data_IF_052934620782
#
_entry.id   IF_052934620782
#
_cell.length_a   1.000
_cell.length_b   1.000
_cell.length_c   1.000
_cell.angle_alpha   90.00
_cell.angle_beta   90.00
_cell.angle_gamma   90.00
#
_symmetry.space_group_name_H-M   'P 1'
#
loop_
_entity.id
_entity.type
_entity.pdbx_description
1 polymer ?
#
# COMPACT_ATOMS: atom_id res chain seq x y z
N UNK A 1 -9.39 -15.17 22.40
CA UNK A 1 -8.55 -13.92 21.85
C UNK A 1 -9.15 -13.72 20.22
N UNK A 2 -9.52 -14.88 19.57
CA UNK A 2 -9.81 -14.92 18.35
C UNK A 2 -11.54 -14.07 17.78
N UNK A 3 -12.19 -14.60 18.92
CA UNK A 3 -13.45 -13.60 18.29
C UNK A 3 -13.61 -12.19 18.86
N UNK A 4 -12.65 -11.66 19.20
CA UNK A 4 -12.57 -9.96 19.47
C UNK A 4 -12.01 -9.60 18.67
N UNK A 5 -10.36 -10.18 18.13
CA UNK A 5 -10.27 -9.72 17.10
C UNK A 5 -10.74 -9.63 15.25
N UNK A 6 -11.94 -10.69 15.32
CA UNK A 6 -12.58 -10.70 14.13
C UNK A 6 -13.79 -9.44 14.02
N UNK A 7 -14.07 -9.14 15.48
CA UNK A 7 -15.49 -7.97 15.94
C UNK A 7 -14.95 -6.98 15.54
N UNK A 8 -13.70 -6.46 15.81
CA UNK A 8 -13.47 -5.72 15.62
C UNK A 8 -12.48 -4.69 14.09
N UNK A 9 -11.90 -6.26 13.71
CA UNK A 9 -12.48 -6.38 11.95
C UNK A 9 -12.96 -5.99 11.09
N UNK A 10 -14.37 -6.94 11.83
CA UNK A 10 -15.90 -6.48 11.37
C UNK A 10 -16.08 -5.15 11.04
N UNK A 11 -16.20 -4.29 12.25
CA UNK A 11 -16.50 -2.81 12.71
C UNK A 11 -15.57 -1.80 11.76
N UNK A 12 -14.09 -2.32 11.69
CA UNK A 12 -13.57 -1.31 10.44
C UNK A 12 -14.15 -1.78 8.97
N UNK A 13 -13.99 -2.83 9.14
CA UNK A 13 -14.91 -3.23 7.78
C UNK A 13 -15.99 -2.75 6.68
N UNK A 14 -17.13 -2.67 8.38
CA UNK A 14 -18.62 -1.98 8.34
C UNK A 14 -18.55 -0.34 7.83
N UNK A 15 -17.85 -0.23 8.90
CA UNK A 15 -17.68 1.74 8.57
C UNK A 15 -16.77 1.90 7.12
N UNK A 16 -15.93 1.23 6.53
CA UNK A 16 -15.31 1.60 5.14
C UNK A 16 -16.81 0.96 4.30
N UNK A 17 -17.04 0.25 4.29
CA UNK A 17 -18.31 -0.46 3.78
C UNK A 17 -19.44 1.00 3.80
N UNK A 18 -19.72 1.30 4.70
CA UNK A 18 -20.63 2.56 4.91
C UNK A 18 -20.23 3.67 3.78
N UNK A 19 -18.77 4.31 4.31
CA UNK A 19 -18.46 4.94 3.19
C UNK A 19 -18.09 4.98 2.09
N UNK A 20 -18.03 3.58 2.09
CA UNK A 20 -17.78 3.43 0.06
C UNK A 20 -19.44 3.28 -0.78
N UNK A 21 -20.50 2.56 0.38
CA UNK A 21 -21.71 3.03 -0.68
C UNK A 21 -22.31 4.81 -0.61
N UNK A 22 -20.88 5.28 0.45
CA UNK A 22 -21.62 6.57 -0.26
C UNK A 22 -20.17 7.04 -1.32
N UNK A 23 -19.46 6.40 -1.87
CA UNK A 23 -18.72 6.69 -2.80
C UNK A 23 -19.18 7.26 -3.96
N UNK A 24 -18.31 8.81 -4.08
CA UNK A 24 -19.06 10.19 -5.13
C UNK A 24 -19.66 8.79 -6.61
N UNK A 25 -20.97 9.08 -6.98
CA UNK A 25 -21.47 9.42 -8.19
C UNK A 25 -20.44 9.85 -8.64
N UNK A 26 -19.52 9.26 -9.93
CA UNK A 26 -18.72 9.86 -11.13
C UNK A 26 -19.73 10.04 -12.05
N UNK A 27 -20.00 11.37 -11.71
CA UNK A 27 -21.86 12.07 -12.18
C UNK A 27 -22.59 13.01 -10.96
N UNK A 28 -21.62 14.10 -11.02
CA UNK A 28 -22.45 15.29 -11.33
C UNK A 28 -20.84 16.58 -11.25
N UNK A 29 -20.19 16.31 -10.52
CA UNK A 29 -18.60 17.20 -10.41
C UNK A 29 -17.28 16.68 -11.19
N UNK A 30 -17.09 17.33 -12.43
CA UNK A 30 -16.20 16.69 -13.51
C UNK A 30 -14.63 16.29 -12.67
N UNK A 31 -14.07 15.96 -12.92
CA UNK A 31 -12.61 16.01 -13.01
C UNK A 31 -12.16 17.21 -12.01
N UNK A 32 -11.59 17.56 -11.10
CA UNK A 32 -11.26 18.35 -10.45
C UNK A 32 -9.24 18.00 -9.71
N UNK A 33 -8.62 18.98 -10.61
CA UNK A 33 -7.47 18.86 -9.87
C UNK A 33 -6.97 19.75 -8.58
N UNK A 34 -6.77 18.88 -7.63
CA UNK A 34 -6.07 19.56 -5.99
C UNK A 34 -5.97 20.74 -6.53
N UNK A 35 -6.34 21.78 -5.67
CA UNK A 35 -5.91 23.53 -5.67
C UNK A 35 -4.62 23.95 -5.48
N UNK A 36 -3.81 23.07 -4.62
CA UNK A 36 -2.05 23.01 -4.79
C UNK A 36 -1.57 22.74 -5.79
N UNK A 37 -2.08 21.78 -6.73
CA UNK A 37 -1.41 21.42 -8.07
C UNK A 37 -1.48 22.28 -9.02
N UNK A 38 -2.62 22.73 -8.87
CA UNK A 38 -3.21 24.52 -9.43
C UNK A 38 -2.28 25.71 -9.48
N UNK A 39 -2.21 25.74 -7.91
CA UNK A 39 -1.48 27.27 -7.87
C UNK A 39 -0.35 27.48 -7.00
N UNK A 40 0.32 25.77 -6.60
CA UNK A 40 1.73 26.35 -6.37
C UNK A 40 2.72 25.93 -7.58
N UNK A 41 3.36 26.08 -7.76
CA UNK A 41 4.23 26.29 -9.00
C UNK A 41 5.64 25.35 -8.93
N UNK A 42 5.96 25.21 -7.17
CA UNK A 42 6.99 24.51 -6.98
C UNK A 42 6.52 23.04 -7.08
N UNK A 43 5.25 22.82 -6.52
CA UNK A 43 4.84 21.31 -6.55
C UNK A 43 4.52 20.70 -8.30
N UNK A 44 4.46 21.91 -8.34
CA UNK A 44 4.26 21.46 -10.46
C UNK A 44 5.64 20.85 -11.00
N UNK A 45 6.80 22.25 -10.71
CA UNK A 45 8.05 21.65 -11.65
C UNK A 45 8.44 20.94 -10.96
N UNK A 46 8.04 19.84 -9.23
CA UNK A 46 8.63 18.73 -8.75
C UNK A 46 7.77 17.41 -9.13
N UNK A 47 6.83 17.23 -9.48
CA UNK A 47 6.19 16.49 -10.89
C UNK A 47 6.85 16.37 -11.92
N UNK A 48 7.17 17.71 -12.82
CA UNK A 48 7.61 17.94 -13.79
C UNK A 48 9.12 17.13 -13.62
N UNK A 49 9.51 17.34 -12.97
CA UNK A 49 11.16 16.77 -12.80
C UNK A 49 10.95 15.29 -12.22
N UNK A 50 9.83 14.79 -11.46
CA UNK A 50 10.12 13.30 -11.28
C UNK A 50 9.72 12.31 -12.77
N UNK A 51 8.54 13.21 -13.69
CA UNK A 51 8.24 12.59 -14.77
C UNK A 51 9.31 12.45 -15.76
N UNK A 52 10.10 13.56 -16.21
CA UNK A 52 11.20 13.43 -16.50
C UNK A 52 11.84 12.52 -16.27
N UNK A 53 12.57 12.36 -14.95
CA UNK A 53 13.68 11.67 -14.35
C UNK A 53 13.67 10.03 -13.63
N UNK A 54 12.18 9.82 -13.15
CA UNK A 54 12.04 8.66 -12.60
C UNK A 54 11.53 7.62 -13.97
N UNK A 55 12.36 6.29 -13.42
CA UNK A 55 11.63 4.89 -14.00
C UNK A 55 10.34 4.75 -13.90
N UNK A 56 9.92 3.65 -14.09
CA UNK A 56 8.72 2.84 -14.03
C UNK A 56 7.94 2.92 -12.79
N UNK A 57 9.86 1.98 -11.53
CA UNK A 57 9.23 2.38 -10.40
C UNK A 57 8.46 3.27 -9.86
N UNK A 58 9.28 4.30 -9.50
CA UNK A 58 9.01 5.32 -8.82
C UNK A 58 7.80 5.73 -9.26
N UNK A 59 7.76 5.74 -10.47
CA UNK A 59 6.39 6.55 -10.94
C UNK A 59 5.09 6.08 -10.62
N UNK A 60 5.47 4.64 -10.65
CA UNK A 60 3.72 3.89 -9.77
C UNK A 60 3.63 4.07 -8.93
N UNK A 61 4.46 4.65 -7.97
CA UNK A 61 4.19 5.59 -6.84
C UNK A 61 2.80 6.59 -6.69
N UNK A 62 3.24 7.79 -8.11
CA UNK A 62 2.15 8.46 -8.04
C UNK A 62 0.51 7.64 -8.37
N UNK A 63 1.23 6.93 -9.14
CA UNK A 63 -0.73 5.96 -9.39
C UNK A 63 -0.84 5.65 -8.60
N UNK A 64 -0.37 4.67 -7.81
CA UNK A 64 -0.63 4.52 -6.16
C UNK A 64 -1.76 5.25 -5.88
N UNK A 65 -0.78 6.79 -5.50
CA UNK A 65 -1.64 7.87 -4.81
C UNK A 65 -2.55 8.27 -5.44
N UNK A 66 -2.61 8.35 -6.80
CA UNK A 66 -3.62 8.63 -8.01
C UNK A 66 -5.16 7.51 -7.52
N UNK A 67 -5.03 6.64 -7.47
CA UNK A 67 -6.08 5.66 -7.13
C UNK A 67 -6.27 5.69 -5.64
N UNK A 68 -5.34 5.75 -4.71
CA UNK A 68 -6.09 6.62 -2.89
C UNK A 68 -6.72 7.65 -3.00
N UNK A 69 -6.64 8.97 -3.68
CA UNK A 69 -7.37 9.77 -3.73
C UNK A 69 -8.64 9.91 -4.63
N UNK A 70 -8.58 9.41 -5.23
CA UNK A 70 -9.84 8.91 -6.28
C UNK A 70 -10.81 8.03 -5.77
N UNK A 71 -10.35 7.27 -4.89
CA UNK A 71 -11.44 6.17 -4.09
C UNK A 71 -11.35 7.17 -2.59
N UNK A 72 -11.22 8.70 -2.47
CA UNK A 72 -11.49 9.00 -1.65
C UNK A 72 -12.26 9.07 0.02
N UNK A 73 -13.45 8.69 -0.50
CA UNK A 73 -14.75 8.53 -0.18
C UNK A 73 -13.96 7.51 0.91
N UNK A 74 -13.65 6.35 0.27
CA UNK A 74 -13.04 4.85 1.15
C UNK A 74 -11.88 5.04 2.09
N UNK A 75 -10.80 5.40 1.53
CA UNK A 75 -9.76 5.78 1.66
C UNK A 75 -9.56 7.40 2.18
N UNK A 76 -9.38 7.73 3.30
CA UNK A 76 -9.29 8.94 3.80
C UNK A 76 -7.54 9.35 3.67
N UNK A 77 -6.73 9.69 2.46
CA UNK A 77 -5.73 10.19 2.47
C UNK A 77 -6.14 11.75 2.13
N UNK A 78 -5.52 12.70 3.07
CA UNK A 78 -5.68 13.86 2.81
C UNK A 78 -5.12 14.67 1.69
N UNK A 79 -3.56 13.80 1.49
CA UNK A 79 -1.99 14.53 0.86
C UNK A 79 -1.82 13.07 -0.22
N UNK A 80 -3.07 12.21 -0.75
CA UNK A 80 -2.92 11.32 -2.01
C UNK A 80 -2.68 12.07 -3.15
N UNK A 81 -3.51 13.29 -3.39
CA UNK A 81 -4.54 13.58 -4.84
C UNK A 81 -2.57 14.73 -4.75
N UNK A 82 -2.48 15.68 -3.96
CA UNK A 82 -1.04 16.19 -4.30
C UNK A 82 0.15 15.30 -4.83
N UNK A 83 0.22 14.77 -3.86
CA UNK A 83 1.58 13.13 -3.55
C UNK A 83 1.13 12.63 -5.34
N UNK A 84 -0.10 12.33 -6.38
CA UNK A 84 -0.07 12.08 -7.38
C UNK A 84 0.45 12.68 -8.36
N UNK A 85 0.08 13.88 -8.31
CA UNK A 85 0.00 14.70 -9.64
C UNK A 85 -0.85 15.03 -10.33
N UNK A 86 -0.81 16.19 -10.78
CA UNK A 86 -2.21 16.13 -12.08
C UNK A 86 -2.00 15.27 -12.93
N UNK A 87 -1.05 14.44 -13.86
CA UNK A 87 -0.70 13.51 -14.85
C UNK A 87 -1.24 12.51 -14.69
N UNK A 88 -0.94 11.61 -13.39
CA UNK A 88 -1.15 10.44 -12.43
C UNK A 88 -2.91 10.84 -12.33
N UNK A 89 -3.39 11.63 -11.67
CA UNK A 89 -4.90 12.06 -11.41
C UNK A 89 -5.63 12.02 -12.53
N UNK A 90 -5.21 12.57 -13.88
CA UNK A 90 -5.80 12.32 -14.75
C UNK A 90 -6.07 11.15 -15.75
N UNK A 91 -5.29 10.58 -15.96
CA UNK A 91 -4.89 9.23 -16.28
C UNK A 91 -5.72 8.23 -15.70
N UNK A 92 -5.90 8.29 -14.28
CA UNK A 92 -6.57 7.13 -13.36
C UNK A 92 -8.03 7.39 -13.61
N UNK A 93 -8.14 8.64 -13.47
CA UNK A 93 -9.55 8.88 -13.59
C UNK A 93 -10.34 8.68 -14.55
N UNK A 94 -9.94 8.96 -16.15
CA UNK A 94 -9.81 8.54 -17.24
C UNK A 94 -10.58 6.67 -17.63
N UNK A 95 -9.23 6.78 -16.60
CA UNK A 95 -9.18 4.63 -16.33
C UNK A 95 -10.87 4.11 -15.82
N UNK A 96 -11.09 5.15 -14.99
CA UNK A 96 -12.63 4.70 -13.51
C UNK A 96 -13.65 5.23 -14.83
N UNK A 97 -13.52 6.33 -15.70
CA UNK A 97 -14.40 7.07 -16.33
C UNK A 97 -14.96 5.31 -17.50
N UNK A 98 -13.91 4.95 -17.97
CA UNK A 98 -13.92 4.10 -19.08
C UNK A 98 -14.77 3.33 -18.14
N UNK A 99 -13.98 1.95 -17.32
CA UNK A 99 -14.70 1.52 -16.82
C UNK A 99 -16.20 1.32 -16.32
N UNK A 100 -16.04 2.91 -15.86
CA UNK A 100 -17.81 3.02 -15.62
C UNK A 100 -18.46 2.71 -17.05
N UNK A 101 -18.10 4.24 -17.75
CA UNK A 101 -19.48 3.28 -19.03
C UNK A 101 -19.29 2.27 -19.22
N UNK A 102 -18.72 1.45 -19.92
CA UNK A 102 -18.54 0.06 -19.90
C UNK A 102 -19.02 -1.15 -19.02
N UNK A 103 -19.63 -0.51 -18.14
CA UNK A 103 -20.22 -1.48 -16.98
C UNK A 103 -19.67 -2.65 -16.73
N UNK A 104 -17.96 -2.28 -16.68
CA UNK A 104 -16.76 -3.28 -16.07
C UNK A 104 -17.36 -3.66 -14.55
N UNK A 105 -16.92 -5.09 -14.38
CA UNK A 105 -17.47 -5.97 -13.54
C UNK A 105 -16.68 -4.97 -11.87
N UNK A 106 -15.53 -4.12 -12.48
CA UNK A 106 -15.09 -3.76 -11.34
C UNK A 106 -14.98 -2.38 -12.11
N UNK A 107 -14.39 -1.40 -11.01
CA UNK A 107 -13.79 0.04 -11.29
C UNK A 107 -12.42 0.23 -10.88
N UNK A 108 -11.26 0.41 -11.95
CA UNK A 108 -9.89 0.91 -11.88
C UNK A 108 -9.81 1.32 -10.43
N UNK A 109 -8.99 0.64 -9.23
CA UNK A 109 -8.35 1.52 -7.91
C UNK A 109 -8.88 0.73 -7.10
N UNK A 110 -10.14 -0.29 -7.05
CA UNK A 110 -10.83 -0.70 -6.23
C UNK A 110 -9.65 -1.67 -5.23
N UNK A 111 -8.93 -2.19 -6.08
CA UNK A 111 -7.72 -3.36 -5.11
C UNK A 111 -6.49 -2.43 -4.66
N UNK A 112 -6.52 -0.78 -4.98
CA UNK A 112 -5.79 -0.47 -4.40
C UNK A 112 -6.53 0.41 -3.09
N UNK A 113 -7.62 0.62 -2.84
CA UNK A 113 -8.73 0.82 -2.13
C UNK A 113 -8.32 -0.15 -0.86
N UNK A 114 -8.85 -1.18 -1.50
CA UNK A 114 -9.18 -2.82 -0.49
C UNK A 114 -7.55 -2.84 0.24
N UNK A 115 -6.59 -2.28 -0.62
CA UNK A 115 -5.19 -3.02 -0.35
C UNK A 115 -4.86 -2.11 1.14
N UNK A 116 -5.26 -0.50 0.96
CA UNK A 116 -4.29 0.32 1.53
C UNK A 116 -5.30 0.05 2.97
N UNK A 117 -6.73 -0.03 2.77
CA UNK A 117 -7.28 0.27 4.02
C UNK A 117 -7.12 -1.61 4.94
N UNK A 118 -6.90 -2.37 4.30
CA UNK A 118 -6.41 -3.71 4.98
C UNK A 118 -5.15 -3.36 5.61
N UNK A 119 -4.52 -2.90 4.65
CA UNK A 119 -2.77 -1.99 5.37
C UNK A 119 -2.61 -1.11 6.84
N UNK A 120 -4.05 -0.24 6.58
CA UNK A 120 -4.07 0.78 7.61
C UNK A 120 -4.87 -0.38 9.00
N UNK A 121 -5.72 -0.80 8.81
CA UNK A 121 -6.40 -2.16 9.88
C UNK A 121 -5.55 -2.72 10.41
N UNK A 122 -4.61 -3.52 9.76
CA UNK A 122 -3.54 -4.11 10.19
C UNK A 122 -2.22 -3.93 10.74
N UNK A 123 -1.80 -2.47 10.14
CA UNK A 123 -0.85 -1.18 11.05
C UNK A 123 -1.77 -0.83 13.01
N UNK A 124 -2.94 -0.62 12.48
CA UNK A 124 -3.74 -0.22 13.64
C UNK A 124 -3.69 -1.31 14.90
N UNK A 125 -4.11 -2.41 14.63
CA UNK A 125 -4.17 -3.60 15.13
C UNK A 125 -2.83 -3.79 15.59
N UNK A 126 -1.76 -4.22 15.13
CA UNK A 126 -0.55 -4.09 15.56
C UNK A 126 0.27 -3.27 16.36
N UNK A 127 -0.36 -2.28 16.07
CA UNK A 127 0.05 -0.74 17.01
C UNK A 127 -0.49 -1.17 18.51
N UNK A 128 -1.85 -1.61 18.53
CA UNK A 128 -3.05 -1.82 19.54
C UNK A 128 -2.44 -3.03 20.64
N UNK A 129 -2.15 -4.16 19.84
CA UNK A 129 -1.44 -5.18 20.29
C UNK A 129 -0.35 -5.60 21.00
N UNK A 130 0.43 -4.69 20.84
CA UNK A 130 1.94 -3.91 21.50
C UNK A 130 1.39 -3.54 22.58
N UNK A 131 2.73 -4.19 23.46
CA UNK A 131 2.97 -4.11 25.27
C UNK A 131 3.44 -2.52 24.76
N UNK A 132 4.28 -1.57 24.37
CA UNK A 132 4.98 -0.83 24.08
C UNK A 132 5.05 0.19 22.77
N UNK A 133 4.73 1.37 22.33
CA UNK A 133 4.74 2.08 20.77
C UNK A 133 5.91 1.15 20.07
N UNK A 134 5.60 0.28 18.74
CA UNK A 134 6.71 -0.20 18.09
C UNK A 134 7.50 0.63 17.08
N UNK A 135 8.14 0.47 16.91
CA UNK A 135 9.04 1.37 15.86
C UNK A 135 8.33 0.48 14.24
N UNK A 136 7.51 1.11 13.13
CA UNK A 136 6.80 1.19 12.05
C UNK A 136 7.70 1.55 10.98
N UNK A 137 8.02 0.83 10.32
CA UNK A 137 9.44 0.88 9.12
C UNK A 137 8.51 0.75 7.47
N UNK A 138 8.18 1.29 7.30
CA UNK A 138 7.79 1.55 5.60
C UNK A 138 8.40 1.05 4.50
N UNK A 139 8.72 -0.01 3.80
CA UNK A 139 9.82 -0.11 3.14
C UNK A 139 9.29 -0.40 1.52
N UNK A 140 10.02 0.65 0.92
CA UNK A 140 9.85 1.36 -0.19
C UNK A 140 8.30 2.01 -0.44
N UNK A 141 8.64 3.10 0.72
CA UNK A 141 7.17 3.75 1.17
C UNK A 141 7.32 4.76 -0.05
N UNK A 142 7.00 4.71 -1.06
CA UNK A 142 6.68 5.67 -2.46
C UNK A 142 6.31 7.06 -1.71
N UNK A 143 4.77 7.02 -2.13
CA UNK A 143 4.11 8.03 -2.02
C UNK A 143 3.06 7.69 -0.78
N UNK A 144 3.52 6.92 0.30
CA UNK A 144 2.30 6.71 1.61
C UNK A 144 2.59 7.88 2.52
N UNK A 145 1.60 8.44 3.03
CA UNK A 145 0.91 9.16 3.95
C UNK A 145 0.38 8.65 5.33
N UNK A 146 0.97 7.68 5.33
CA UNK A 146 0.68 6.85 6.89
C UNK A 146 0.59 7.72 7.92
N UNK A 147 2.38 8.04 7.84
CA UNK A 147 2.81 8.92 9.16
C UNK A 147 2.04 10.35 9.44
N UNK A 148 0.90 10.52 8.64
CA UNK A 148 0.32 11.55 8.23
C UNK A 148 -0.87 11.94 8.09
N UNK A 149 -1.67 10.80 8.75
CA UNK A 149 -3.03 10.45 8.14
C UNK A 149 -3.65 9.16 9.34
N UNK A 150 -2.92 8.55 9.93
CA UNK A 150 -2.78 7.36 11.00
C UNK A 150 -2.92 7.65 12.35
N UNK A 151 -3.81 8.27 12.96
CA UNK A 151 -3.93 8.66 14.69
C UNK A 151 -3.41 7.86 15.34
N UNK A 152 -3.03 6.35 15.05
CA UNK A 152 -2.68 4.98 15.89
C UNK A 152 -1.09 5.45 16.21
N UNK A 153 -0.84 6.30 15.20
CA UNK A 153 0.82 6.37 15.10
C UNK A 153 1.55 7.20 16.47
N UNK A 154 0.52 7.95 16.33
CA UNK A 154 0.82 9.12 17.52
C UNK A 154 1.85 8.52 18.51
N UNK A 155 2.38 7.52 19.22
CA UNK A 155 3.25 6.97 20.22
C UNK A 155 4.37 6.98 19.62
N UNK A 156 4.58 5.78 17.65
CA UNK A 156 4.84 5.53 17.24
C UNK A 156 6.24 5.89 16.70
N UNK A 157 7.67 5.64 16.41
CA UNK A 157 8.18 6.03 15.39
C UNK A 157 8.09 5.61 14.17
N UNK A 158 8.09 6.23 13.03
CA UNK A 158 8.10 5.70 11.64
C UNK A 158 9.30 5.81 11.16
N UNK A 159 9.41 4.73 10.11
CA UNK A 159 10.55 5.17 9.31
C UNK A 159 10.36 4.49 7.66
N UNK A 160 10.69 5.80 6.93
CA UNK A 160 10.47 5.52 5.39
C UNK A 160 11.64 5.23 4.46
N UNK A 161 11.94 4.12 4.26
CA UNK A 161 12.69 3.35 3.86
C UNK A 161 12.71 3.39 2.01
N UNK A 162 13.40 4.32 1.14
CA UNK A 162 13.43 4.63 -0.29
C UNK A 162 14.54 5.13 -0.77
N UNK A 163 14.23 4.93 -2.54
CA UNK A 163 15.25 5.75 -3.03
C UNK A 163 15.52 7.47 -2.48
N UNK A 164 16.53 8.16 -2.43
CA UNK A 164 16.97 9.49 -1.89
C UNK A 164 16.38 10.55 -2.67
N UNK A 165 16.39 10.33 -3.68
CA UNK A 165 15.68 11.43 -4.86
C UNK A 165 13.77 11.23 -4.55
N UNK A 166 13.45 10.01 -4.09
CA UNK A 166 11.85 9.86 -4.07
C UNK A 166 11.32 10.55 -2.78
N UNK A 167 11.84 10.33 -1.85
CA UNK A 167 12.24 10.49 -0.22
C UNK A 167 11.78 12.04 -0.28
N UNK A 168 12.81 13.35 -1.07
CA UNK A 168 13.43 14.28 -1.11
C UNK A 168 12.08 15.12 -1.61
N UNK A 169 11.70 14.09 -3.25
CA UNK A 169 10.65 14.91 -3.66
C UNK A 169 9.05 14.67 -2.96
N UNK A 170 8.80 13.82 -1.87
CA UNK A 170 7.65 13.60 -1.38
C UNK A 170 7.61 14.99 -0.76
N UNK A 171 9.25 15.14 0.28
CA UNK A 171 9.06 15.84 2.04
C UNK A 171 8.84 17.15 1.40
N UNK A 172 9.40 17.36 0.06
CA UNK A 172 9.10 18.76 -0.73
C UNK A 172 7.61 19.00 -1.07
N UNK A 173 7.22 18.05 -1.80
CA UNK A 173 5.54 18.40 -1.87
C UNK A 173 4.67 18.08 -0.50
N UNK A 174 4.50 17.75 0.36
CA UNK A 174 3.97 17.42 1.94
C UNK A 174 4.36 18.71 2.40
N UNK A 175 5.34 18.74 2.43
CA UNK A 175 5.76 20.38 3.05
C UNK A 175 5.54 21.47 2.36
N UNK A 176 4.87 21.72 0.77
CA UNK A 176 4.15 22.68 0.47
C UNK A 176 2.36 22.51 1.03
N UNK A 177 1.82 21.69 0.75
CA UNK A 177 0.83 21.19 1.61
C UNK A 177 0.88 21.68 2.41
N UNK A 178 1.76 21.24 3.68
CA UNK A 178 1.50 21.60 5.08
C UNK A 178 1.67 23.76 5.01
N UNK A 179 2.40 23.91 4.44
CA UNK A 179 2.35 25.03 4.35
C UNK A 179 0.82 26.27 3.92
N UNK A 180 0.65 25.44 3.17
CA UNK A 180 -0.73 26.00 2.01
C UNK A 180 -1.95 26.23 3.05
N UNK A 181 -2.29 27.58 2.70
CA UNK A 181 -3.69 27.64 3.28
C UNK A 181 -4.89 26.69 3.14
N UNK A 182 -5.13 26.41 2.19
CA UNK A 182 -6.15 25.88 1.33
C UNK A 182 -5.72 24.05 2.25
N UNK A 183 -4.33 24.09 2.56
CA UNK A 183 -4.17 22.34 3.12
C UNK A 183 -3.73 22.70 4.79
N UNK A 184 -4.16 23.71 5.54
CA UNK A 184 -3.97 23.71 7.14
C UNK A 184 -4.28 22.46 7.89
N UNK A 185 -4.74 20.74 7.54
CA UNK A 185 -4.61 20.00 8.21
C UNK A 185 -4.44 18.58 8.05
N UNK A 186 -2.67 19.03 7.47
CA UNK A 186 -1.80 18.46 6.98
C UNK A 186 -1.03 18.22 8.19
N UNK A 187 -1.00 17.34 9.18
CA UNK A 187 -0.13 17.62 10.36
C UNK A 187 0.69 15.69 10.69
N UNK A 188 1.80 16.21 11.23
CA UNK A 188 2.61 14.71 11.78
C UNK A 188 1.49 14.18 12.91
N UNK A 189 0.89 12.90 12.48
CA UNK A 189 0.24 12.07 13.51
C UNK A 189 1.42 11.12 13.96
N UNK A 190 2.11 10.48 13.29
CA UNK A 190 3.24 9.98 13.72
C UNK A 190 4.18 10.60 15.30
N UNK A 191 4.82 10.11 16.31
CA UNK A 191 5.29 10.44 17.50
C UNK A 191 6.72 11.34 16.12
N UNK A 192 7.43 10.51 15.45
CA UNK A 192 8.48 10.62 15.10
C UNK A 192 8.22 10.07 12.94
N UNK A 193 8.86 10.97 12.11
CA UNK A 193 9.24 10.67 11.05
C UNK A 193 10.81 10.46 10.55
N UNK A 194 11.57 9.55 10.29
CA UNK A 194 12.90 9.42 9.71
C UNK A 194 12.60 8.67 8.31
N UNK A 195 13.07 9.72 7.67
CA UNK A 195 13.28 9.06 6.27
C UNK A 195 15.07 8.77 6.18
N UNK A 196 14.96 7.36 5.05
CA UNK A 196 16.88 6.75 5.40
C UNK A 196 16.62 6.54 4.31
N UNK A 197 17.75 6.92 3.14
CA UNK A 197 17.66 6.94 1.48
C UNK A 197 18.51 5.47 1.83
N UNK A 198 17.82 4.58 1.05
CA UNK A 198 18.38 3.41 0.51
C UNK A 198 17.65 2.68 -0.44
N UNK A 199 18.19 1.73 -1.10
CA UNK A 199 17.67 0.69 -2.35
C UNK A 199 17.69 -0.45 -1.50
N UNK A 200 16.65 -1.08 -1.41
CA UNK A 200 17.07 -2.22 -1.25
C UNK A 200 17.24 -3.43 -1.70
N UNK A 201 17.67 -3.37 -2.92
CA UNK A 201 18.97 -3.95 -4.25
C UNK A 201 19.90 -4.09 -3.51
N UNK A 202 20.77 -3.06 -2.23
CA UNK A 202 21.64 -3.39 -1.95
C UNK A 202 21.39 -3.73 -0.64
N UNK A 203 23.20 -4.41 -0.12
CA UNK A 203 22.62 -5.03 1.01
C UNK A 203 23.14 -4.75 2.59
N UNK A 204 23.23 -2.86 2.26
CA UNK A 204 23.76 -1.90 3.18
C UNK A 204 22.19 -1.00 3.86
N UNK A 205 21.14 -1.39 3.06
CA UNK A 205 20.08 -1.21 3.82
C UNK A 205 19.27 -0.81 5.45
N UNK A 206 20.05 -2.04 5.38
CA UNK A 206 19.47 -2.04 6.68
C UNK A 206 20.54 -1.80 8.05
N UNK A 207 21.74 -1.73 7.76
CA UNK A 207 22.80 -1.04 8.05
C UNK A 207 22.21 0.26 8.17
N UNK A 208 22.10 1.13 7.29
CA UNK A 208 21.60 2.40 6.81
C UNK A 208 20.28 2.30 8.07
N UNK A 209 19.46 1.50 7.91
CA UNK A 209 18.26 1.84 8.77
C UNK A 209 18.73 2.06 10.19
N UNK A 210 19.33 0.96 10.77
CA UNK A 210 19.74 1.56 12.23
C UNK A 210 20.99 2.46 12.29
N UNK A 211 21.32 2.86 11.40
CA UNK A 211 22.38 4.50 11.43
C UNK A 211 21.50 5.29 11.71
N UNK A 212 20.06 5.73 11.49
CA UNK A 212 18.90 6.55 11.13
C UNK A 212 18.25 6.07 12.58
N UNK A 213 18.45 5.05 13.93
CA UNK A 213 17.84 5.62 15.08
C UNK A 213 16.38 4.06 14.94
N UNK A 214 16.52 2.93 13.82
CA UNK A 214 15.67 1.97 14.18
C UNK A 214 16.77 0.88 15.13
N UNK A 215 15.88 0.65 16.26
CA UNK A 215 17.29 -0.51 17.39
C UNK A 215 15.93 -2.19 17.24
N UNK A 216 16.73 -2.88 16.36
CA UNK A 216 16.28 -4.08 16.36
C UNK A 216 15.38 -5.11 17.39
N UNK A 217 15.85 -4.47 18.72
CA UNK A 217 15.67 -5.04 19.89
C UNK A 217 13.97 -4.59 20.68
N UNK A 218 13.72 -3.47 19.71
CA UNK A 218 11.96 -3.25 19.96
C UNK A 218 10.99 -3.52 19.45
N UNK A 219 10.15 -3.36 19.76
CA UNK A 219 9.25 -3.97 19.24
C UNK A 219 8.92 -3.36 17.89
N UNK A 220 9.05 -4.43 16.15
CA UNK A 220 8.93 -3.31 14.97
C UNK A 220 7.56 -3.69 14.19
N UNK A 221 6.59 -3.22 12.96
CA UNK A 221 5.96 -3.34 12.39
C UNK A 221 6.41 -3.10 11.58
N UNK A 222 6.47 -3.80 10.24
CA UNK A 222 7.23 -4.11 8.78
C UNK A 222 6.12 -4.03 7.98
N UNK A 223 6.40 -2.96 7.42
CA UNK A 223 4.94 -3.11 5.91
C UNK A 223 5.69 -2.80 4.10
N UNK A 224 5.46 -3.61 3.81
CA UNK A 224 5.91 -4.15 2.26
C UNK A 224 4.99 -4.40 1.29
N UNK A 225 3.94 -2.93 1.39
CA UNK A 225 2.55 -2.60 0.29
C UNK A 225 3.33 -2.15 -0.73
N UNK A 226 3.15 -3.22 -1.80
CA UNK A 226 3.52 -3.51 -2.87
C UNK A 226 5.02 -2.79 -3.42
N UNK A 227 6.21 -3.54 -2.95
CA UNK A 227 7.18 -3.65 -3.29
C UNK A 227 8.07 -5.07 -3.34
N UNK A 228 7.57 -6.28 -2.67
CA UNK A 228 7.95 -7.02 -3.46
C UNK A 228 8.11 -7.96 -4.81
N UNK A 229 7.00 -7.68 -5.27
CA UNK A 229 7.51 -8.09 -6.75
C UNK A 229 8.29 -7.44 -7.86
N UNK A 230 8.99 -6.21 -7.42
CA UNK A 230 9.26 -5.43 -8.07
C UNK A 230 10.98 -5.40 -7.68
N UNK A 231 11.47 -6.36 -7.25
CA UNK A 231 12.49 -6.64 -6.36
C UNK A 231 13.06 -8.17 -6.96
N UNK A 232 14.07 -8.21 -7.68
CA UNK A 232 14.76 -9.68 -7.88
C UNK A 232 14.56 -10.13 -7.06
N UNK A 233 14.64 -11.45 -7.03
CA UNK A 233 13.93 -12.98 -6.56
C UNK A 233 15.06 -13.27 -5.39
N UNK A 234 16.06 -12.89 -5.04
CA UNK A 234 17.22 -12.87 -4.51
C UNK A 234 16.96 -11.69 -3.33
N UNK A 235 16.95 -10.28 -3.80
CA UNK A 235 16.55 -9.44 -2.97
C UNK A 235 15.66 -9.58 -1.95
N UNK A 236 14.58 -10.22 -3.28
CA UNK A 236 13.25 -10.34 -2.07
C UNK A 236 13.34 -10.88 -0.92
N UNK A 237 14.04 -12.24 -1.13
CA UNK A 237 13.82 -13.36 -0.02
C UNK A 237 15.38 -12.57 1.19
N UNK A 238 15.81 -12.11 0.45
CA UNK A 238 17.07 -11.29 1.65
C UNK A 238 16.58 -9.93 2.36
N UNK A 239 14.99 -9.51 1.63
CA UNK A 239 14.55 -8.34 2.79
C UNK A 239 13.77 -9.21 3.87
N UNK A 240 12.95 -10.48 3.19
CA UNK A 240 12.15 -11.61 3.96
C UNK A 240 13.16 -11.92 5.07
N UNK A 241 13.93 -12.59 4.33
CA UNK A 241 14.80 -13.31 5.60
C UNK A 241 15.47 -12.49 7.04
N UNK A 242 15.78 -11.33 6.11
CA UNK A 242 17.03 -9.97 7.49
C UNK A 242 15.36 -9.23 8.38
N UNK A 243 14.24 -9.54 8.11
CA UNK A 243 12.98 -9.36 8.91
C UNK A 243 12.66 -10.09 9.62
N UNK A 244 12.83 -11.59 9.00
CA UNK A 244 12.63 -12.70 9.97
C UNK A 244 13.96 -12.91 11.00
N UNK A 245 15.24 -12.39 10.47
CA UNK A 245 15.69 -12.63 11.82
C UNK A 245 15.60 -11.80 12.83
N UNK A 246 14.82 -10.57 12.75
CA UNK A 246 14.74 -9.50 13.83
C UNK A 246 13.06 -10.55 14.91
N UNK A 247 13.04 -11.44 14.56
CA UNK A 247 11.74 -12.23 15.40
C UNK A 247 12.71 -12.83 16.52
N UNK A 248 13.89 -13.15 16.28
CA UNK A 248 14.42 -14.24 17.81
C UNK A 248 14.46 -12.31 18.38
N UNK A 249 14.90 -11.62 18.11
CA UNK A 249 15.32 -10.15 19.39
C UNK A 249 14.08 -9.68 19.47
N UNK A 250 12.93 -9.73 18.96
CA UNK A 250 12.10 -8.86 19.47
C UNK A 250 10.66 -9.08 18.91
N UNK A 251 9.39 -8.97 19.38
CA UNK A 251 8.57 -9.12 18.45
C UNK A 251 8.00 -8.17 17.28
N UNK A 252 7.76 -8.88 16.63
CA UNK A 252 7.96 -8.43 14.71
C UNK A 252 6.93 -8.46 13.97
N UNK A 253 6.25 -7.91 13.72
CA UNK A 253 5.10 -8.27 12.60
C UNK A 253 5.64 -7.52 10.95
N UNK A 254 5.49 -8.65 10.04
CA UNK A 254 5.42 -8.68 9.32
C UNK A 254 3.69 -8.11 8.24
N UNK A 255 3.60 -6.84 7.24
CA UNK A 255 2.67 -6.87 6.86
C UNK A 255 3.19 -7.01 5.08
N UNK A 256 2.39 -7.37 4.17
CA UNK A 256 3.26 -7.96 2.93
C UNK A 256 2.26 -8.32 1.77
N UNK A 257 2.43 -8.01 0.61
CA UNK A 257 1.89 -8.67 -0.07
C UNK A 257 2.67 -9.00 -1.28
N UNK A 258 1.46 -9.84 -1.77
CA UNK A 258 2.28 -11.04 -2.51
C UNK A 258 1.33 -11.49 -3.90
N UNK A 259 2.34 -11.44 -5.33
CA UNK A 259 1.76 -11.03 -6.38
C UNK A 259 2.09 -13.15 -6.39
N UNK A 260 0.46 -13.92 -7.48
CA UNK A 260 1.45 -15.02 -7.89
C UNK A 260 1.57 -15.12 -8.76
N UNK A 261 2.19 -16.25 -9.60
CA UNK A 261 2.71 -16.63 -10.60
C UNK A 261 2.23 -15.99 -11.92
N UNK A 262 0.83 -16.04 -12.12
CA UNK A 262 -0.18 -15.26 -12.87
C UNK A 262 -0.07 -13.66 -12.88
N UNK A 263 0.10 -13.24 -11.94
CA UNK A 263 0.18 -12.05 -11.84
C UNK A 263 1.58 -11.57 -12.75
N UNK A 264 2.56 -12.32 -12.83
CA UNK A 264 3.50 -11.39 -13.23
C UNK A 264 3.23 -11.38 -14.75
N UNK A 265 2.06 -12.41 -15.74
CA UNK A 265 1.43 -12.07 -17.21
C UNK A 265 1.10 -10.20 -17.31
N UNK A 266 0.79 -9.74 -16.07
CA UNK A 266 0.34 -8.33 -16.21
C UNK A 266 1.34 -7.54 -16.72
N UNK A 267 2.47 -7.82 -16.06
CA UNK A 267 3.56 -6.56 -16.82
C UNK A 267 4.21 -7.14 -17.93
N UNK A 268 3.06 -6.64 -18.67
CA UNK A 268 3.87 -6.48 -20.21
C UNK A 268 5.54 -5.37 -20.26
N UNK A 269 6.16 -5.14 -19.60
CA UNK A 269 7.11 -4.50 -19.34
C UNK A 269 8.56 -5.44 -18.98
N UNK A 270 8.20 -6.39 -18.27
CA UNK A 270 9.32 -7.20 -17.63
C UNK A 270 9.55 -6.66 -15.83
N UNK A 271 8.69 -5.57 -15.37
CA UNK A 271 8.63 -4.97 -14.17
C UNK A 271 8.78 -5.81 -13.18
N UNK A 272 7.69 -6.66 -13.17
CA UNK A 272 8.01 -7.93 -12.16
C UNK A 272 8.59 -8.88 -12.69
N UNK A 273 9.52 -9.47 -10.78
CA UNK A 273 10.45 -10.51 -10.69
C UNK A 273 10.64 -11.25 -9.70
N UNK A 274 9.73 -10.91 -9.00
CA UNK A 274 9.43 -11.80 -7.35
C UNK A 274 8.15 -12.02 -7.54
N UNK A 275 7.30 -13.46 -7.05
CA UNK A 275 6.10 -14.33 -7.05
C UNK A 275 6.07 -15.28 -5.80
N UNK A 276 4.91 -15.53 -5.60
CA UNK A 276 4.35 -16.74 -4.34
C UNK A 276 3.08 -16.81 -4.22
N UNK A 277 3.22 -18.30 -5.16
CA UNK A 277 1.72 -18.81 -5.49
C UNK A 277 1.44 -19.09 -3.64
N UNK A 278 2.24 -19.49 -2.97
CA UNK A 278 1.85 -19.97 -1.46
C UNK A 278 2.79 -18.87 -0.41
N UNK A 279 2.64 -17.85 0.26
CA UNK A 279 3.21 -17.19 0.72
C UNK A 279 2.91 -17.93 2.39
N UNK A 280 2.29 -18.32 2.63
CA UNK A 280 1.55 -19.24 3.75
C UNK A 280 2.59 -20.21 3.78
N UNK A 281 2.97 -20.94 3.05
CA UNK A 281 4.19 -21.38 3.17
C UNK A 281 5.81 -21.30 3.34
N UNK A 282 5.68 -20.39 2.00
CA UNK A 282 7.32 -19.68 2.24
C UNK A 282 7.39 -19.06 3.39
N UNK A 283 6.90 -18.33 4.08
CA UNK A 283 6.98 -17.61 5.19
C UNK A 283 7.90 -18.44 6.96
N UNK A 284 6.63 -19.73 6.86
CA UNK A 284 7.05 -20.19 7.92
C UNK A 284 8.82 -21.41 7.76
N UNK A 285 9.37 -21.02 6.35
CA UNK A 285 10.39 -21.96 6.12
C UNK A 285 11.43 -20.80 6.24
N UNK A 286 11.55 -19.32 6.59
CA UNK A 286 12.49 -18.00 7.31
C UNK A 286 12.09 -17.83 8.39
N UNK A 287 11.10 -18.31 9.21
CA UNK A 287 11.35 -18.60 10.37
C UNK A 287 10.26 -17.53 10.94
N UNK A 288 9.26 -17.52 10.39
CA UNK A 288 7.60 -16.42 10.90
C UNK A 288 6.69 -18.03 11.22
N UNK A 289 6.42 -18.11 12.62
CA UNK A 289 5.63 -18.68 13.09
C UNK A 289 4.32 -18.56 13.19
N UNK A 290 4.03 -17.44 13.11
CA UNK A 290 2.12 -17.39 12.30
C UNK A 290 2.23 -16.66 11.24
N UNK A 291 1.86 -16.97 10.36
CA UNK A 291 0.93 -16.53 8.94
C UNK A 291 -0.72 -16.37 8.95
N UNK A 292 -1.08 -15.32 8.45
CA UNK A 292 -2.12 -15.13 8.45
C UNK A 292 -2.29 -14.71 6.34
N UNK A 293 -2.67 -15.15 5.73
CA UNK A 293 -3.45 -15.22 4.24
C UNK A 293 -4.82 -14.41 4.37
N UNK A 294 -4.77 -13.53 3.40
CA UNK A 294 -5.70 -12.98 3.40
C UNK A 294 -6.11 -12.97 1.63
N UNK A 295 -6.85 -12.91 0.81
CA UNK A 295 -7.49 -12.38 -0.53
C UNK A 295 -8.27 -11.36 -0.65
N UNK A 296 -7.72 -10.42 -1.68
CA UNK A 296 -8.46 -9.42 -2.30
C UNK A 296 -10.15 -10.29 -1.71
N UNK A 297 -11.34 -9.86 -1.48
CA UNK A 297 -12.66 -10.67 -1.44
C UNK A 297 -13.21 -11.17 -0.24
N UNK A 298 -12.13 -11.51 0.97
CA UNK A 298 -12.18 -12.50 1.86
C UNK A 298 -12.58 -11.36 2.84
N UNK A 299 -13.42 -11.76 4.29
CA UNK A 299 -13.75 -10.68 5.41
C UNK A 299 -13.41 -10.65 5.29
N UNK A 300 -11.96 -10.26 5.79
CA UNK A 300 -11.24 -8.88 6.24
C UNK A 300 -10.32 -8.51 5.35
N UNK A 301 -10.83 -8.85 3.47
CA UNK A 301 -10.09 -7.80 2.65
C UNK A 301 -11.13 -7.72 1.33
N UNK A 302 -12.41 -7.27 1.82
CA UNK A 302 -13.45 -6.64 0.98
C UNK A 302 -13.69 -5.41 1.00
N UNK A 303 -13.97 -4.90 2.58
CA UNK A 303 -14.34 -3.22 3.29
C UNK A 303 -15.49 -3.10 2.37
N UNK A 304 -16.58 -3.73 2.08
CA UNK A 304 -17.61 -3.61 1.08
C UNK A 304 -17.35 -2.82 0.47
N UNK A 305 -16.35 -3.13 -0.55
CA UNK A 305 -16.09 -2.32 -2.07
C UNK A 305 -16.56 -2.84 -3.38
N UNK A 306 -16.61 -4.25 -2.76
CA UNK A 306 -16.67 -4.90 -3.67
C UNK A 306 -18.04 -6.34 -3.98
N UNK A 307 -19.65 -5.03 -4.97
CA UNK A 307 -20.45 -5.43 -4.53
C UNK A 307 -20.94 -6.85 -6.16
N UNK A 308 -20.13 -6.66 -6.87
CA UNK A 308 -20.31 -7.76 -8.42
C UNK A 308 -20.49 -8.95 -7.76
N UNK A 309 -21.18 -9.86 -7.80
CA UNK A 309 -20.54 -11.53 -7.44
C UNK A 309 -19.89 -11.76 -8.76
N UNK A 310 -20.08 -11.68 -9.50
CA UNK A 310 -19.52 -11.79 -10.96
C UNK A 310 -18.16 -10.97 -11.41
N UNK A 311 -17.72 -9.99 -10.26
CA UNK A 311 -16.54 -9.47 -10.41
C UNK A 311 -15.39 -10.33 -10.68
N UNK A 312 -13.75 -10.33 -10.70
CA UNK A 312 -12.85 -11.06 -11.15
C UNK A 312 -12.40 -11.77 -9.93
N UNK A 313 -12.41 -10.81 -8.81
CA UNK A 313 -11.81 -11.43 -7.44
C UNK A 313 -12.71 -12.39 -6.69
N UNK A 314 -14.03 -12.13 -7.19
CA UNK A 314 -15.43 -13.35 -6.43
C UNK A 314 -14.83 -14.76 -7.56
N UNK A 315 -14.48 -14.45 -8.85
CA UNK A 315 -14.69 -15.62 -9.81
C UNK A 315 -13.28 -16.28 -9.49
N UNK A 316 -12.07 -15.63 -9.07
CA UNK A 316 -10.60 -16.29 -9.11
C UNK A 316 -10.59 -16.46 -7.68
N UNK A 317 -11.16 -16.26 -6.48
CA UNK A 317 -11.28 -17.04 -4.45
C UNK A 317 -11.97 -17.91 -4.60
N UNK A 318 -12.88 -18.10 -6.44
CA UNK A 318 -13.20 -19.63 -5.65
C UNK A 318 -12.73 -20.82 -6.28
N UNK A 319 -11.99 -20.22 -7.02
CA UNK A 319 -10.78 -21.35 -7.48
C UNK A 319 -10.07 -21.86 -6.71
N UNK A 320 -9.33 -23.09 -6.64
CA UNK A 320 -8.39 -23.46 -5.85
C UNK A 320 -6.68 -22.67 -6.54
N UNK A 321 -6.09 -22.17 -5.92
CA UNK A 321 -4.57 -21.76 -5.88
C UNK A 321 -3.51 -22.39 -7.05
N UNK A 322 -3.92 -23.55 -7.04
CA UNK A 322 -2.99 -24.58 -8.04
C UNK A 322 -3.47 -24.14 -9.46
N UNK A 323 -4.75 -23.11 -9.53
CA UNK A 323 -5.23 -23.09 -10.98
C UNK A 323 -4.34 -21.11 -11.63
N UNK A 324 -3.71 -21.66 -12.35
CA UNK A 324 -3.11 -20.73 -13.40
C UNK A 324 -4.22 -19.60 -14.19
N UNK A 325 -5.10 -20.49 -15.30
CA UNK A 325 -5.78 -19.71 -15.88
C UNK A 325 -7.08 -20.12 -15.82
N UNK A 326 -8.38 -19.42 -16.01
CA UNK A 326 -9.93 -19.27 -15.54
C UNK A 326 -10.47 -20.19 -16.44
N UNK A 327 -10.77 -21.32 -16.15
CA UNK A 327 -11.93 -22.01 -17.34
C UNK A 327 -12.42 -21.94 -18.10
N UNK A 328 -13.45 -20.74 -17.67
CA UNK A 328 -14.26 -20.42 -18.91
C UNK A 328 -14.17 -19.63 -20.00
N UNK A 329 -12.89 -18.82 -19.32
CA UNK A 329 -12.61 -17.59 -20.57
C UNK A 329 -10.96 -17.63 -20.89
N UNK A 330 -10.06 -18.73 -20.47
CA UNK A 330 -8.28 -18.88 -20.00
C UNK A 330 -7.80 -17.40 -20.01
N UNK A 331 -8.39 -16.63 -19.12
CA UNK A 331 -7.66 -15.57 -18.66
C UNK A 331 -6.90 -15.79 -17.05
N UNK A 332 -6.03 -15.47 -17.17
CA UNK A 332 -4.90 -15.53 -16.38
C UNK A 332 -5.70 -15.72 -14.44
N UNK A 333 -5.21 -16.44 -13.67
CA UNK A 333 -6.21 -16.26 -12.67
C UNK A 333 -5.21 -15.47 -11.73
N UNK A 334 -5.15 -13.63 -11.79
CA UNK A 334 -4.25 -13.22 -10.75
C UNK A 334 -4.69 -12.69 -9.57
N UNK A 335 -3.72 -13.10 -9.07
CA UNK A 335 -3.70 -12.96 -7.33
C UNK A 335 -2.97 -12.23 -7.14
N UNK A 336 -3.88 -11.02 -5.79
CA UNK A 336 -2.74 -10.31 -4.75
C UNK A 336 -3.06 -11.23 -3.44
N UNK A 337 -2.63 -11.57 -2.76
CA UNK A 337 -2.46 -11.94 -1.32
C UNK A 337 -1.94 -11.24 -0.79
N UNK A 338 -2.63 -10.72 0.76
CA UNK A 338 -2.16 -9.61 2.02
C UNK A 338 -2.24 -10.73 2.68
N UNK A 339 -0.87 -10.24 3.50
CA UNK A 339 0.03 -11.20 4.12
C UNK A 339 0.34 -10.59 5.58
N UNK A 340 -0.03 -11.25 6.68
CA UNK A 340 0.63 -10.83 8.12
C UNK A 340 1.03 -11.82 8.56
N UNK A 341 2.35 -11.90 9.08
CA UNK A 341 3.25 -12.79 10.03
C UNK A 341 3.82 -12.38 10.71
N UNK A 342 4.03 -13.12 11.96
CA UNK A 342 5.01 -13.07 13.21
C UNK A 342 5.84 -14.00 13.45
#
# INVERSE_FOLDING_TARGET
MSQEDDAEGARAAAAAAAAAAAAPHVGEGGFEVPELLATCERVRELHAAAEREWGLLQRSACQTAAGRALWGAAVRDPVAGVLAGEGSLRSFYEKMARDRRSSAREVSGVILAVRTLWFDARIEAAVADAAEPPQVVLLGAGMDARAYRLSCLKECAVFEVDFPELLKTKAEIIHEATISPCHQRVTLQAKSLVRVPADLREHDWLEKLRKHGFNPNKTAVWVLEGILYYLPQHNAMNVLESIAANCALARTTLLADFMNKSSLSLSNSGTYHFYSDWPDHLLPTIGFSRVKLSQIGDPDAHFGLLHDPENLFEKVRKLPRSVQTHPDDGTPCCRLYLVEAS
#
